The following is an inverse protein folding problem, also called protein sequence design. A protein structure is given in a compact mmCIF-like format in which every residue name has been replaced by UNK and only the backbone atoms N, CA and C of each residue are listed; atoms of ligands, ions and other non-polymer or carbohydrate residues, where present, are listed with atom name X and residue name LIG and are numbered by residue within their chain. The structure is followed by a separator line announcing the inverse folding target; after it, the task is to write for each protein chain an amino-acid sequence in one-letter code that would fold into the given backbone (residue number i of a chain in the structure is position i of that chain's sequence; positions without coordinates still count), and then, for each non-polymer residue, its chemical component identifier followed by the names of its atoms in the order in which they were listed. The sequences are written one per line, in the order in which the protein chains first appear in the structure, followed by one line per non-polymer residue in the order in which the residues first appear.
data_IF_517003107625
#
_entry.id   IF_517003107625
#
_cell.length_a   1.000
_cell.length_b   1.000
_cell.length_c   1.000
_cell.angle_alpha   90.00
_cell.angle_beta   90.00
_cell.angle_gamma   90.00
#
_symmetry.space_group_name_H-M   'P 1'
#
loop_
_entity.id
_entity.type
_entity.pdbx_description
1 polymer ?
#
# COMPACT_ATOMS: atom_id res chain seq x y z
N UNK A 1 -5.04 -26.14 -1.45
CA UNK A 1 -5.90 -26.88 -1.51
C UNK A 1 -6.14 -27.61 -2.38
N UNK A 2 -6.33 -29.31 -2.11
CA UNK A 2 -6.63 -30.44 -3.10
C UNK A 2 -7.85 -30.21 -3.62
N UNK A 3 -8.31 -30.63 -5.12
CA UNK A 3 -9.10 -31.24 -5.89
C UNK A 3 -10.27 -31.92 -4.93
N UNK A 4 -11.50 -31.61 -4.67
CA UNK A 4 -12.33 -32.83 -4.18
C UNK A 4 -12.74 -33.66 -4.68
N UNK A 5 -11.98 -33.86 -6.06
CA UNK A 5 -12.34 -35.18 -7.13
C UNK A 5 -10.75 -35.53 -8.17
N UNK A 6 -10.54 -36.90 -8.57
CA UNK A 6 -10.21 -36.84 -9.53
C UNK A 6 -9.64 -36.26 -11.14
N UNK A 7 -11.15 -35.62 -11.42
CA UNK A 7 -11.70 -34.79 -12.41
C UNK A 7 -11.73 -33.94 -12.49
N UNK A 8 -10.63 -32.69 -10.80
CA UNK A 8 -10.58 -31.58 -10.78
C UNK A 8 -9.18 -31.03 -11.90
N UNK A 9 -9.65 -29.46 -11.06
CA UNK A 9 -8.01 -28.88 -11.97
C UNK A 9 -7.00 -28.65 -10.99
N UNK A 10 -5.58 -28.74 -11.32
CA UNK A 10 -5.04 -28.73 -10.80
C UNK A 10 -5.14 -27.29 -9.73
N UNK A 11 -4.45 -26.92 -8.54
CA UNK A 11 -4.31 -26.25 -7.90
C UNK A 11 -3.40 -24.72 -8.66
N UNK A 12 -2.23 -25.30 -9.23
CA UNK A 12 -1.61 -24.56 -10.00
C UNK A 12 -1.84 -24.28 -11.45
N UNK A 13 -2.83 -24.77 -12.27
CA UNK A 13 -3.75 -24.76 -13.27
C UNK A 13 -4.70 -23.72 -13.01
N UNK A 14 -5.11 -23.68 -11.74
CA UNK A 14 -5.93 -22.56 -11.27
C UNK A 14 -5.59 -21.12 -10.94
N UNK A 15 -4.38 -21.13 -10.84
CA UNK A 15 -3.61 -19.74 -10.30
C UNK A 15 -2.86 -19.42 -11.25
N UNK A 16 -2.49 -19.81 -12.26
CA UNK A 16 -1.16 -20.03 -13.32
C UNK A 16 -3.25 -19.42 -14.12
N UNK A 17 -3.85 -19.33 -14.51
CA UNK A 17 -4.87 -19.25 -15.44
C UNK A 17 -5.71 -17.99 -15.08
N UNK A 18 -6.02 -17.94 -13.61
CA UNK A 18 -6.46 -16.76 -12.95
C UNK A 18 -4.86 -15.56 -13.24
N UNK A 19 -3.81 -15.70 -12.78
CA UNK A 19 -3.26 -14.68 -13.24
C UNK A 19 -2.59 -14.41 -15.00
N UNK A 20 -2.97 -15.23 -15.82
CA UNK A 20 -3.26 -15.19 -16.99
C UNK A 20 -4.63 -13.89 -17.30
N UNK A 21 -5.50 -14.39 -16.40
CA UNK A 21 -6.65 -13.56 -16.64
C UNK A 21 -6.54 -11.81 -16.23
N UNK A 22 -5.56 -11.56 -15.28
CA UNK A 22 -5.41 -10.71 -14.42
C UNK A 22 -4.60 -9.87 -15.39
N UNK A 23 -3.75 -10.61 -15.97
CA UNK A 23 -2.17 -9.94 -16.86
C UNK A 23 -3.04 -9.33 -18.38
N UNK A 24 -3.98 -10.49 -18.70
CA UNK A 24 -4.89 -9.80 -20.07
C UNK A 24 -5.57 -8.76 -19.43
N UNK A 25 -5.79 -7.98 -18.11
CA UNK A 25 -6.92 -7.07 -17.83
C UNK A 25 -8.09 -7.59 -17.39
N UNK A 26 -8.54 -8.73 -16.66
CA UNK A 26 -9.49 -9.09 -15.91
C UNK A 26 -9.87 -8.34 -14.52
N UNK A 27 -10.91 -7.69 -14.40
CA UNK A 27 -11.18 -7.28 -13.25
C UNK A 27 -12.20 -7.58 -12.79
N UNK A 28 -12.70 -9.04 -13.04
CA UNK A 28 -13.78 -10.06 -12.83
C UNK A 28 -13.45 -11.15 -12.63
N UNK A 29 -13.98 -11.95 -12.26
CA UNK A 29 -14.02 -13.57 -12.88
C UNK A 29 -14.24 -13.90 -14.26
N UNK A 30 -15.70 -13.59 -14.67
CA UNK A 30 -16.68 -13.19 -15.86
C UNK A 30 -15.06 -13.22 -17.06
N UNK A 31 -14.54 -12.33 -16.80
CA UNK A 31 -13.39 -12.28 -17.61
C UNK A 31 -12.39 -12.55 -18.21
N UNK A 32 -12.26 -13.40 -16.80
CA UNK A 32 -10.94 -14.69 -17.22
C UNK A 32 -11.51 -15.51 -18.01
N UNK A 33 -13.16 -15.69 -18.67
CA UNK A 33 -13.41 -16.35 -19.65
C UNK A 33 -13.12 -15.80 -21.07
N UNK A 34 -12.40 -14.59 -21.09
CA UNK A 34 -11.93 -14.56 -22.53
C UNK A 34 -10.88 -14.99 -22.69
N UNK A 35 -9.59 -15.15 -21.70
CA UNK A 35 -8.45 -16.30 -22.13
C UNK A 35 -9.13 -17.55 -22.13
N UNK A 36 -9.77 -18.65 -21.48
CA UNK A 36 -10.08 -19.42 -21.33
C UNK A 36 -10.30 -20.14 -22.61
N UNK A 37 -10.84 -19.89 -23.48
CA UNK A 37 -10.81 -20.20 -24.90
C UNK A 37 -9.39 -19.78 -25.78
N UNK A 38 -8.80 -19.08 -25.50
CA UNK A 38 -7.12 -18.86 -25.82
C UNK A 38 -6.53 -19.83 -25.98
N UNK A 39 -6.52 -20.30 -27.66
CA UNK A 39 -5.46 -22.08 -27.76
C UNK A 39 -4.15 -21.45 -27.70
N UNK A 40 -3.41 -20.28 -28.04
CA UNK A 40 -2.21 -19.87 -28.27
C UNK A 40 -1.64 -20.21 -26.61
N UNK A 41 -2.57 -19.66 -25.54
CA UNK A 41 -2.24 -18.91 -24.41
C UNK A 41 -2.41 -20.44 -23.45
N UNK A 42 -2.94 -21.37 -24.07
CA UNK A 42 -3.24 -22.89 -23.40
C UNK A 42 -1.98 -23.65 -23.95
N UNK A 43 -1.61 -23.41 -25.30
CA UNK A 43 -0.33 -24.22 -25.71
C UNK A 43 0.95 -23.79 -25.05
N UNK A 44 0.93 -22.36 -25.11
CA UNK A 44 2.13 -21.46 -24.29
C UNK A 44 2.54 -21.96 -23.20
N UNK A 45 1.95 -22.29 -22.16
CA UNK A 45 1.50 -22.60 -20.64
C UNK A 45 1.26 -24.02 -20.36
N UNK A 46 1.29 -25.13 -21.46
CA UNK A 46 0.49 -26.28 -21.41
C UNK A 46 -0.69 -26.34 -20.86
N UNK A 47 -1.29 -25.75 -20.52
CA UNK A 47 -2.91 -25.49 -20.08
C UNK A 47 -4.03 -26.36 -21.05
N UNK A 48 -4.28 -27.85 -20.49
CA UNK A 48 -5.16 -28.16 -21.43
C UNK A 48 -6.78 -27.39 -21.29
N UNK A 49 -7.01 -27.18 -20.40
CA UNK A 49 -8.19 -26.78 -19.82
C UNK A 49 -8.19 -25.27 -18.83
N UNK A 50 -8.49 -23.93 -19.29
CA UNK A 50 -8.65 -23.33 -18.34
C UNK A 50 -10.25 -23.33 -17.52
N UNK A 51 -10.17 -22.95 -16.15
CA UNK A 51 -11.20 -22.95 -15.60
C UNK A 51 -12.36 -21.52 -15.88
N UNK A 52 -13.36 -22.10 -15.00
CA UNK A 52 -14.73 -20.98 -14.95
C UNK A 52 -14.67 -19.97 -13.84
N UNK A 53 -15.31 -19.15 -14.53
CA UNK A 53 -15.52 -18.03 -13.47
C UNK A 53 -16.02 -19.05 -11.85
N UNK A 54 -16.85 -19.55 -12.27
CA UNK A 54 -17.31 -20.23 -10.71
C UNK A 54 -16.66 -21.40 -10.05
N UNK A 55 -15.45 -21.86 -10.53
CA UNK A 55 -14.46 -22.82 -10.42
C UNK A 55 -13.16 -21.97 -9.35
N UNK A 56 -12.80 -20.21 -9.85
CA UNK A 56 -11.86 -19.63 -9.36
C UNK A 56 -12.82 -19.28 -8.01
N UNK A 57 -13.93 -18.94 -7.94
CA UNK A 57 -14.64 -18.42 -6.93
C UNK A 57 -14.79 -19.50 -5.73
N UNK A 58 -15.08 -21.01 -6.35
CA UNK A 58 -14.92 -22.01 -5.43
C UNK A 58 -13.70 -22.32 -4.85
N UNK A 59 -12.31 -22.18 -5.54
CA UNK A 59 -11.49 -22.11 -5.15
C UNK A 59 -10.66 -21.56 -4.14
N UNK A 60 -11.29 -19.98 -4.43
CA UNK A 60 -10.67 -18.81 -3.42
C UNK A 60 -11.39 -19.16 -2.03
N UNK A 61 -12.77 -19.71 -2.26
CA UNK A 61 -13.40 -20.02 -1.26
C UNK A 61 -13.07 -20.92 0.10
N UNK A 62 -12.01 -21.41 -0.32
CA UNK A 62 -11.22 -22.55 0.63
C UNK A 62 -10.17 -22.14 1.15
N UNK A 63 -9.61 -21.20 0.84
CA UNK A 63 -8.83 -20.14 2.14
C UNK A 63 -9.47 -19.39 3.00
N UNK A 64 -8.71 -19.67 4.31
CA UNK A 64 -9.36 -18.37 5.13
C UNK A 64 -8.03 -17.62 5.83
N UNK A 65 -8.93 -16.54 6.09
CA UNK A 65 -7.90 -15.65 6.89
C UNK A 65 -6.14 -16.17 7.61
N UNK A 66 -6.61 -17.34 8.54
CA UNK A 66 -5.55 -17.95 9.17
C UNK A 66 -4.44 -18.48 8.00
N UNK A 67 -4.68 -19.44 6.85
CA UNK A 67 -3.73 -20.15 5.48
C UNK A 67 -3.36 -19.08 5.39
N UNK A 68 -3.81 -18.04 4.96
CA UNK A 68 -2.99 -16.85 4.03
C UNK A 68 -2.85 -16.00 5.04
N UNK A 69 -2.19 -15.98 6.48
CA UNK A 69 -1.20 -15.35 7.34
C UNK A 69 -0.31 -16.00 7.06
N UNK A 70 -0.61 -17.53 7.26
CA UNK A 70 0.60 -18.97 7.32
C UNK A 70 1.45 -18.74 6.01
N UNK A 71 0.88 -18.76 5.00
CA UNK A 71 1.20 -19.18 3.19
C UNK A 71 2.12 -17.78 2.49
N UNK A 72 1.23 -16.83 3.14
CA UNK A 72 1.71 -15.49 1.60
C UNK A 72 2.96 -14.96 2.17
N UNK A 73 3.18 -14.97 3.22
CA UNK A 73 5.03 -13.94 4.17
C UNK A 73 5.87 -15.07 3.37
N UNK A 74 5.61 -16.19 3.93
CA UNK A 74 6.71 -17.32 3.62
C UNK A 74 6.81 -17.06 2.11
N UNK A 75 5.63 -17.18 1.74
CA UNK A 75 6.10 -17.08 -0.24
C UNK A 75 6.37 -16.13 -0.81
N UNK A 76 6.23 -14.42 -0.11
CA UNK A 76 6.67 -13.62 -0.62
C UNK A 76 7.86 -13.40 -0.65
N UNK A 77 8.58 -13.62 0.72
CA UNK A 77 10.28 -14.02 1.15
C UNK A 77 10.46 -14.62 0.02
N UNK A 78 10.24 -15.74 0.04
CA UNK A 78 10.93 -16.66 -1.12
C UNK A 78 11.14 -16.10 -2.43
N UNK A 79 10.16 -15.41 -2.69
CA UNK A 79 9.96 -14.54 -4.15
C UNK A 79 10.97 -13.65 -4.15
N UNK A 80 11.00 -12.39 -3.09
CA UNK A 80 11.84 -11.51 -3.28
C UNK A 80 13.20 -11.90 -2.84
N UNK A 81 13.36 -13.31 -2.00
CA UNK A 81 15.05 -13.75 -2.59
C UNK A 81 16.04 -13.68 -3.36
N UNK A 82 14.99 -14.23 -4.37
CA UNK A 82 15.26 -14.07 -5.64
C UNK A 82 15.53 -12.76 -6.58
N UNK A 83 14.83 -12.08 -5.80
CA UNK A 83 15.16 -10.49 -6.91
C UNK A 83 16.60 -9.82 -6.21
N UNK A 84 17.91 -9.69 -7.27
CA UNK A 84 18.93 -8.95 -6.61
C UNK A 84 18.90 -7.78 -6.85
N UNK A 85 18.43 -7.14 -5.72
CA UNK A 85 17.83 -5.84 -5.10
C UNK A 85 18.84 -5.52 -3.85
N UNK A 86 19.74 -4.48 -3.67
CA UNK A 86 20.42 -3.76 -2.90
C UNK A 86 19.36 -3.51 -1.57
N UNK A 87 19.91 -2.44 -0.84
CA UNK A 87 18.87 -2.14 0.11
C UNK A 87 17.79 -1.04 -0.56
N UNK A 88 16.96 -1.66 0.50
CA UNK A 88 15.70 -0.92 -0.45
C UNK A 88 14.79 -0.22 -0.35
N UNK A 89 13.48 0.76 -0.57
CA UNK A 89 12.67 1.79 -0.28
C UNK A 89 11.48 1.37 -0.19
N UNK A 90 11.20 1.71 0.82
CA UNK A 90 9.25 0.41 1.23
C UNK A 90 8.75 2.18 1.10
N UNK A 91 7.67 1.79 -0.05
CA UNK A 91 6.59 2.56 0.74
C UNK A 91 5.30 2.13 0.82
N UNK A 92 4.73 2.89 1.95
CA UNK A 92 3.16 2.42 2.76
C UNK A 92 2.62 3.45 2.67
N UNK A 93 1.43 2.50 2.04
CA UNK A 93 0.13 3.54 1.37
C UNK A 93 -1.18 3.16 2.04
N UNK A 94 -2.13 3.55 1.74
CA UNK A 94 -3.95 3.41 1.53
C UNK A 94 -4.24 3.81 0.97
N UNK A 95 -5.39 2.88 0.44
CA UNK A 95 -6.22 3.79 -0.93
C UNK A 95 -7.84 3.18 -0.04
N UNK A 96 -9.08 3.91 -0.69
CA UNK A 96 -10.08 3.68 -0.75
C UNK A 96 -10.97 2.51 -1.64
N UNK A 97 -11.19 1.40 -1.40
CA UNK A 97 -12.02 0.95 -2.86
C UNK A 97 -13.73 0.85 -2.11
N UNK A 98 -14.48 1.27 -2.87
CA UNK A 98 -15.41 1.49 -2.92
C UNK A 98 -16.55 0.33 -3.28
N UNK A 99 -17.30 -0.38 -2.47
CA UNK A 99 -18.25 -1.41 -2.47
C UNK A 99 -19.77 -0.95 -2.65
N UNK A 100 -20.28 -1.83 -3.88
CA UNK A 100 -21.59 -1.80 -4.05
C UNK A 100 -22.49 -3.13 -4.10
N UNK A 101 -22.61 -2.93 -2.64
CA UNK A 101 -23.09 -4.15 -1.64
C UNK A 101 -22.78 -4.39 -0.35
N UNK A 102 -22.88 -5.57 0.04
CA UNK A 102 -22.27 -5.80 1.72
C UNK A 102 -21.90 -7.48 1.44
N UNK A 103 -20.07 -6.76 1.04
CA UNK A 103 -19.44 -7.81 0.82
C UNK A 103 -18.69 -7.69 2.39
N UNK A 104 -18.02 -8.94 2.49
CA UNK A 104 -17.58 -9.29 3.68
C UNK A 104 -16.63 -8.43 4.28
N UNK A 105 -16.87 -7.75 5.67
CA UNK A 105 -15.18 -7.03 6.39
C UNK A 105 -15.59 -5.57 5.52
N UNK A 106 -16.61 -5.05 4.50
CA UNK A 106 -16.76 -4.02 3.78
C UNK A 106 -17.44 -3.22 4.94
N UNK A 107 -17.18 -2.18 5.67
CA UNK A 107 -18.24 -0.85 6.36
C UNK A 107 -17.74 0.11 5.62
N UNK A 108 -19.01 1.24 6.10
CA UNK A 108 -19.02 2.72 5.73
C UNK A 108 -17.72 3.56 6.79
N UNK A 109 -16.78 4.53 6.19
CA UNK A 109 -16.41 5.20 6.70
C UNK A 109 -16.20 5.92 5.45
N UNK A 110 -14.06 6.65 5.95
CA UNK A 110 -14.30 7.72 4.82
C UNK A 110 -14.05 6.95 3.89
N UNK A 111 -14.41 7.98 2.57
CA UNK A 111 -15.08 7.72 1.59
C UNK A 111 -14.72 8.89 0.47
N UNK A 112 -14.27 9.36 -0.29
CA UNK A 112 -13.89 10.39 -0.82
C UNK A 112 -14.53 10.69 -2.28
N UNK A 113 -14.34 9.20 -3.00
CA UNK A 113 -15.17 9.25 -3.94
C UNK A 113 -16.67 8.75 -4.04
N UNK A 114 -17.36 8.27 -3.05
CA UNK A 114 -18.69 7.72 -2.69
C UNK A 114 -18.99 8.28 -1.43
N UNK A 115 -19.56 9.12 -1.00
CA UNK A 115 -19.56 9.30 0.92
C UNK A 115 -21.30 8.27 0.92
N UNK A 116 -20.89 7.78 2.34
CA UNK A 116 -21.99 7.04 2.46
C UNK A 116 -21.86 4.94 2.18
N UNK A 117 -20.95 5.13 1.21
CA UNK A 117 -21.17 3.95 0.85
C UNK A 117 -20.04 2.75 1.34
N UNK A 118 -20.13 1.67 1.68
CA UNK A 118 -19.49 0.92 2.41
C UNK A 118 -18.45 0.43 1.33
N UNK A 119 -17.25 0.28 2.05
CA UNK A 119 -15.99 0.48 1.46
C UNK A 119 -14.89 -0.70 2.03
N UNK A 120 -13.98 -0.87 1.21
CA UNK A 120 -12.64 -1.47 2.52
C UNK A 120 -11.58 -0.39 2.23
N UNK A 121 -10.22 -0.55 2.85
CA UNK A 121 -9.40 0.60 3.36
C UNK A 121 -8.10 -0.21 3.53
N UNK A 122 -7.50 -1.25 2.63
CA UNK A 122 -6.52 -1.29 2.61
C UNK A 122 -5.38 -0.86 2.77
N UNK A 123 -4.19 -1.36 3.71
CA UNK A 123 -3.09 -1.21 3.64
C UNK A 123 -1.90 -1.66 2.54
N UNK A 124 -1.21 -1.32 1.94
CA UNK A 124 -0.39 -1.57 1.17
C UNK A 124 1.49 -1.35 1.22
N UNK A 125 1.79 -1.73 1.34
CA UNK A 125 3.43 -1.73 1.07
C UNK A 125 4.00 -2.00 -0.25
N UNK A 126 4.77 -1.00 -0.71
CA UNK A 126 5.88 -1.58 -2.26
C UNK A 126 7.12 -1.14 -2.28
N UNK A 127 7.80 -1.95 -2.49
CA UNK A 127 9.23 -1.76 -2.63
C UNK A 127 9.30 -0.76 -4.11
N UNK A 128 9.72 0.20 -3.70
CA UNK A 128 9.87 1.83 -4.37
C UNK A 128 10.78 1.32 -6.17
N UNK A 129 11.50 0.61 -5.52
CA UNK A 129 12.86 0.16 -6.79
C UNK A 129 12.06 -0.78 -8.06
N UNK A 130 10.93 -1.83 -7.47
CA UNK A 130 10.58 -2.58 -8.55
C UNK A 130 9.24 -2.55 -8.62
N UNK A 131 7.91 -1.29 -8.05
CA UNK A 131 7.08 -1.33 -7.84
C UNK A 131 6.06 -2.52 -7.76
N UNK A 132 7.12 -3.78 -6.91
CA UNK A 132 5.84 -5.00 -6.23
C UNK A 132 5.54 -4.28 -5.11
N UNK A 133 4.44 -4.86 -5.02
CA UNK A 133 3.47 -5.25 -3.53
C UNK A 133 4.26 -6.04 -3.02
N UNK A 134 4.86 -5.75 -1.83
CA UNK A 134 5.89 -6.41 -0.37
C UNK A 134 4.80 -7.00 0.28
N UNK A 135 3.35 -5.89 0.82
CA UNK A 135 2.54 -7.02 1.83
C UNK A 135 1.13 -6.30 1.79
N UNK A 136 0.23 -6.50 1.90
CA UNK A 136 -1.20 -6.08 1.76
C UNK A 136 -2.34 -6.70 2.82
N UNK A 137 -2.60 -5.42 3.67
CA UNK A 137 -3.72 -6.17 4.66
C UNK A 137 -4.98 -5.31 3.99
N UNK A 138 -6.29 -6.51 3.68
CA UNK A 138 -7.66 -5.79 3.40
C UNK A 138 -8.02 -5.19 4.49
N UNK A 139 -8.49 -4.13 4.73
CA UNK A 139 -9.36 -3.46 6.13
C UNK A 139 -10.45 -2.88 5.86
N UNK A 140 -11.58 -2.67 7.13
CA UNK A 140 -12.51 -2.48 6.77
C UNK A 140 -12.71 -0.78 6.37
N UNK A 141 -13.69 -0.41 5.89
CA UNK A 141 -13.96 1.12 5.34
C UNK A 141 -13.53 2.55 6.12
N UNK A 142 -13.62 1.82 7.52
CA UNK A 142 -14.15 2.64 8.69
C UNK A 142 -12.57 2.72 9.80
N UNK A 143 -11.67 1.77 9.12
CA UNK A 143 -10.37 1.80 9.62
C UNK A 143 -9.36 3.13 8.97
N UNK A 144 -8.82 3.76 10.29
CA UNK A 144 -7.67 4.82 9.56
C UNK A 144 -6.51 4.44 8.90
N UNK A 145 -5.85 5.43 8.10
CA UNK A 145 -4.34 4.61 7.28
C UNK A 145 -3.46 4.55 8.49
N UNK A 146 -3.41 4.70 9.77
CA UNK A 146 -2.54 4.73 10.62
C UNK A 146 -2.77 3.67 11.89
N UNK A 147 -4.11 3.20 11.96
CA UNK A 147 -4.44 1.94 13.02
C UNK A 147 -3.59 0.25 12.17
N UNK A 148 -3.78 -0.07 13.23
CA UNK A 148 -2.69 -1.48 13.10
C UNK A 148 -1.62 -1.19 12.38
N UNK A 149 -0.80 -0.03 11.97
CA UNK A 149 0.25 0.19 11.06
C UNK A 149 1.35 -0.31 11.15
N UNK A 150 1.76 -0.50 12.41
CA UNK A 150 2.65 -0.97 13.15
C UNK A 150 3.02 -2.22 13.42
N UNK A 151 1.97 -3.09 13.48
CA UNK A 151 1.39 -4.38 13.20
C UNK A 151 1.95 -5.26 11.93
N UNK A 152 1.16 -4.26 10.95
CA UNK A 152 1.51 -4.33 9.29
C UNK A 152 2.89 -4.20 8.71
N UNK A 153 3.33 -3.46 9.60
CA UNK A 153 5.37 -2.78 9.30
C UNK A 153 6.44 -4.04 9.97
N UNK A 154 5.42 -4.82 11.10
CA UNK A 154 6.37 -5.55 11.59
C UNK A 154 6.12 -6.44 10.80
N UNK A 155 4.99 -7.28 10.39
CA UNK A 155 4.52 -8.15 9.29
C UNK A 155 5.34 -8.19 7.82
N UNK A 156 5.31 -6.94 7.36
CA UNK A 156 6.51 -6.43 6.28
C UNK A 156 7.46 -6.88 6.64
N UNK A 157 8.47 -5.87 7.54
CA UNK A 157 9.51 -6.35 7.53
C UNK A 157 10.52 -7.44 7.87
N UNK A 158 9.28 -8.28 8.84
CA UNK A 158 9.83 -9.87 9.93
C UNK A 158 9.61 -10.48 9.15
N UNK A 159 8.49 -11.32 8.03
CA UNK A 159 8.30 -12.26 7.59
C UNK A 159 8.14 -11.77 6.21
N UNK A 160 7.72 -10.75 5.61
CA UNK A 160 7.53 -10.81 4.18
C UNK A 160 9.16 -10.21 3.30
N UNK A 161 9.55 -9.31 4.10
CA UNK A 161 10.95 -8.96 3.57
C UNK A 161 12.33 -9.28 4.70
N UNK A 162 12.12 -10.27 4.96
CA UNK A 162 12.74 -10.81 6.26
C UNK A 162 14.39 -10.93 5.55
N UNK A 163 14.35 -10.95 4.29
CA UNK A 163 16.15 -11.31 3.75
C UNK A 163 16.65 -10.20 3.11
N UNK A 164 15.68 -8.97 2.92
CA UNK A 164 16.14 -7.53 2.49
C UNK A 164 16.35 -6.93 3.44
N UNK A 165 17.40 -5.66 3.16
CA UNK A 165 17.54 -4.69 3.88
C UNK A 165 16.81 -3.40 3.50
N UNK A 166 15.80 -3.19 4.30
CA UNK A 166 14.89 -2.11 4.36
C UNK A 166 15.88 -1.01 4.87
N UNK A 167 16.37 0.32 3.90
CA UNK A 167 17.15 1.31 3.98
C UNK A 167 16.28 2.68 4.30
N UNK A 168 15.01 2.89 3.54
CA UNK A 168 14.20 3.78 3.74
C UNK A 168 12.86 3.70 3.99
N UNK A 169 12.33 3.80 4.63
CA UNK A 169 10.60 3.97 4.86
C UNK A 169 10.16 5.57 4.16
N UNK A 170 8.81 5.40 3.40
CA UNK A 170 8.38 6.52 3.02
C UNK A 170 6.87 6.36 3.03
N UNK A 171 5.81 7.30 3.70
CA UNK A 171 4.79 7.03 3.92
C UNK A 171 4.12 8.81 3.44
N UNK A 172 2.73 8.78 3.52
CA UNK A 172 1.96 10.00 3.23
C UNK A 172 1.70 10.65 4.86
N UNK A 173 0.80 11.69 4.50
CA UNK A 173 0.25 12.58 6.03
C UNK A 173 -0.71 11.47 7.11
N UNK A 174 -1.56 10.73 6.11
CA UNK A 174 -2.08 9.59 6.95
C UNK A 174 -1.49 8.72 7.82
N UNK A 175 -0.32 8.53 7.73
CA UNK A 175 0.88 7.87 8.68
C UNK A 175 1.05 8.48 9.72
N UNK A 176 1.17 9.91 9.80
CA UNK A 176 1.55 10.91 10.71
C UNK A 176 1.25 10.49 12.24
N UNK A 177 2.34 9.48 12.60
CA UNK A 177 1.51 8.79 14.05
C UNK A 177 3.07 8.74 14.60
N UNK A 178 3.01 9.01 16.54
CA UNK A 178 3.87 8.90 17.17
C UNK A 178 4.10 7.31 17.93
N UNK A 179 3.65 6.54 17.52
CA UNK A 179 3.55 5.41 17.77
C UNK A 179 4.10 4.44 16.16
N UNK A 180 4.38 5.34 14.99
CA UNK A 180 4.76 4.78 13.97
C UNK A 180 6.47 5.41 13.74
N UNK A 181 6.55 6.56 14.74
CA UNK A 181 7.61 7.42 14.70
C UNK A 181 8.70 6.59 15.58
N UNK A 182 7.85 5.89 16.83
CA UNK A 182 8.62 5.31 18.04
C UNK A 182 9.44 3.94 17.48
N UNK A 183 8.28 3.50 16.72
CA UNK A 183 8.64 2.01 16.19
C UNK A 183 9.79 1.77 14.98
N UNK A 184 9.20 2.52 14.26
CA UNK A 184 10.40 3.24 13.06
C UNK A 184 12.31 3.14 13.93
N UNK A 185 12.16 4.57 14.67
CA UNK A 185 12.85 4.10 15.63
C UNK A 185 13.95 3.20 16.27
N UNK A 186 13.13 2.62 16.89
CA UNK A 186 13.50 1.44 17.61
C UNK A 186 14.27 0.71 16.71
N UNK A 187 13.80 0.27 15.42
CA UNK A 187 14.18 -0.64 14.57
C UNK A 187 15.51 0.26 13.91
N UNK A 188 15.75 1.36 14.00
CA UNK A 188 16.66 1.91 14.05
C UNK A 188 16.52 2.04 11.83
N UNK A 189 15.52 2.46 11.79
CA UNK A 189 14.75 2.47 10.38
C UNK A 189 14.63 4.41 10.37
N UNK A 190 15.58 4.54 8.47
CA UNK A 190 15.58 5.84 8.46
C UNK A 190 14.17 5.53 7.59
N UNK A 191 13.50 6.90 7.65
CA UNK A 191 12.46 7.34 7.40
C UNK A 191 11.72 8.79 6.73
N UNK A 192 10.63 8.99 5.68
CA UNK A 192 10.15 10.38 5.18
C UNK A 192 9.11 10.06 5.37
N UNK A 193 8.42 10.72 6.04
CA UNK A 193 6.57 10.42 6.40
C UNK A 193 6.27 12.01 6.40
N UNK A 194 5.36 12.75 5.53
CA UNK A 194 4.72 13.69 5.03
C UNK A 194 3.53 14.05 6.42
N UNK A 195 4.21 15.74 6.58
CA UNK A 195 3.49 15.85 7.75
C UNK A 195 2.16 17.02 7.56
N UNK A 196 1.01 16.42 8.28
CA UNK A 196 -0.12 17.43 8.55
C UNK A 196 0.49 18.39 8.49
N UNK A 197 0.11 19.56 8.13
CA UNK A 197 0.24 21.09 8.56
C UNK A 197 -1.04 21.56 9.65
N UNK A 198 -0.56 21.40 10.70
CA UNK A 198 -1.56 21.82 11.81
C UNK A 198 -1.19 23.18 12.08
N UNK A 199 -1.78 23.72 13.24
CA UNK A 199 -1.81 25.07 12.98
C UNK A 199 -0.21 25.16 13.74
N UNK A 200 0.09 25.02 14.95
CA UNK A 200 1.07 24.85 15.61
C UNK A 200 2.74 23.99 14.67
N UNK A 201 2.50 23.40 13.74
CA UNK A 201 3.52 23.26 12.88
C UNK A 201 3.88 24.32 11.82
N UNK A 202 2.59 24.98 11.20
CA UNK A 202 2.50 26.42 10.75
C UNK A 202 2.90 27.18 11.33
N UNK A 203 2.79 27.78 12.31
CA UNK A 203 3.36 28.22 13.40
C UNK A 203 5.30 28.25 13.30
N UNK A 204 5.31 27.40 13.68
CA UNK A 204 7.17 26.94 13.58
C UNK A 204 7.43 27.18 12.10
N UNK A 205 7.12 26.76 11.22
CA UNK A 205 7.34 27.07 9.91
C UNK A 205 7.30 28.47 9.62
N UNK A 206 6.62 29.00 9.57
CA UNK A 206 6.74 30.86 9.95
C UNK A 206 7.60 31.50 10.40
N UNK A 207 8.29 30.96 11.41
CA UNK A 207 8.99 31.03 12.41
C UNK A 207 10.71 30.84 11.45
N UNK A 208 10.56 29.99 10.54
CA UNK A 208 11.75 29.36 9.67
C UNK A 208 12.55 30.73 9.40
N UNK A 209 13.83 30.67 9.54
CA UNK A 209 14.79 32.06 9.21
C UNK A 209 15.98 31.35 7.75
N UNK A 210 15.95 30.10 8.24
CA UNK A 210 17.37 29.38 7.21
C UNK A 210 16.59 28.99 6.18
N UNK A 211 16.73 29.66 4.98
CA UNK A 211 16.18 29.25 3.61
C UNK A 211 17.20 29.69 2.50
N UNK A 212 17.28 27.96 1.80
CA UNK A 212 18.17 27.74 0.57
C UNK A 212 17.33 27.97 -0.38
N UNK A 213 17.76 28.63 -1.60
CA UNK A 213 16.87 28.76 -2.69
C UNK A 213 17.61 26.99 -3.32
N UNK A 214 16.68 26.40 -3.71
CA UNK A 214 16.92 25.45 -4.54
C UNK A 214 16.88 25.25 -5.91
N UNK A 215 15.82 26.23 -6.53
CA UNK A 215 15.48 26.80 -8.19
C UNK A 215 14.32 27.80 -8.00
N UNK A 216 14.35 28.51 -8.96
CA UNK A 216 13.30 29.35 -9.06
C UNK A 216 12.26 29.47 -8.60
N UNK A 217 11.73 29.95 -7.01
CA UNK A 217 10.42 29.68 -6.43
C UNK A 217 10.79 28.83 -5.79
N UNK A 218 11.51 28.23 -5.39
CA UNK A 218 11.37 26.40 -4.87
C UNK A 218 12.09 27.17 -3.74
N UNK A 219 12.64 26.99 -2.30
CA UNK A 219 13.02 27.25 -1.39
C UNK A 219 12.81 25.86 -0.17
N UNK A 220 13.84 25.66 0.13
CA UNK A 220 14.33 24.67 1.30
C UNK A 220 14.53 25.00 2.60
N UNK A 221 13.83 24.52 3.47
CA UNK A 221 14.54 24.86 5.10
C UNK A 221 14.66 23.39 5.71
N UNK A 222 14.86 23.58 6.96
CA UNK A 222 15.21 22.75 7.92
C UNK A 222 15.39 23.08 9.27
N UNK A 223 14.31 22.18 10.12
CA UNK A 223 14.20 22.94 11.16
C UNK A 223 13.93 21.48 12.57
N UNK A 224 14.58 21.34 13.61
CA UNK A 224 13.93 20.54 14.44
C UNK A 224 12.75 21.12 15.61
N UNK A 225 11.92 19.94 15.24
CA UNK A 225 10.57 20.26 15.81
C UNK A 225 10.05 18.98 17.03
N UNK A 226 9.33 19.60 18.63
CA UNK A 226 9.14 19.16 19.67
C UNK A 226 7.82 18.70 19.63
N UNK A 227 7.19 17.99 19.64
CA UNK A 227 5.78 17.95 20.16
C UNK A 227 5.16 17.58 21.51
N UNK A 228 4.98 18.06 21.70
CA UNK A 228 4.06 18.33 23.21
C UNK A 228 4.32 17.14 24.15
N UNK A 229 4.29 15.56 23.67
CA UNK A 229 4.63 14.82 24.30
C UNK A 229 5.34 13.88 23.63
N UNK A 230 6.04 14.07 22.33
CA UNK A 230 7.16 13.63 21.64
C UNK A 230 9.19 13.86 21.40
N UNK A 231 9.65 13.03 20.86
CA UNK A 231 10.78 13.54 21.00
C UNK A 231 11.11 14.43 20.00
N UNK A 232 12.39 15.27 19.78
CA UNK A 232 12.68 16.05 19.22
C UNK A 232 12.91 15.75 17.10
N UNK A 233 12.29 15.56 16.24
CA UNK A 233 12.72 15.52 15.30
C UNK A 233 12.83 16.53 14.04
N UNK A 234 13.66 15.99 13.11
CA UNK A 234 13.99 16.94 11.90
C UNK A 234 13.09 17.17 10.95
N UNK A 235 12.24 17.85 10.82
CA UNK A 235 12.10 17.91 9.74
C UNK A 235 11.89 18.97 8.26
N UNK A 236 12.23 18.52 7.26
CA UNK A 236 12.33 19.14 5.86
C UNK A 236 11.26 19.95 5.49
N UNK A 237 11.29 21.42 4.87
CA UNK A 237 10.26 21.89 4.54
C UNK A 237 10.96 22.39 3.18
N UNK A 238 10.14 22.30 2.07
CA UNK A 238 9.68 22.60 0.96
C UNK A 238 8.63 24.22 0.87
N UNK A 239 9.22 24.57 0.73
CA UNK A 239 7.99 26.48 -0.03
C UNK A 239 8.15 26.60 -1.45
N UNK A 240 7.07 26.47 -2.26
CA UNK A 240 6.90 26.40 -3.52
C UNK A 240 6.43 27.78 -3.68
N UNK A 241 6.64 28.57 -4.24
CA UNK A 241 5.89 29.72 -5.08
C UNK A 241 4.25 29.75 -5.89
N UNK A 242 3.35 29.56 -5.41
CA UNK A 242 2.11 29.03 -6.28
C UNK A 242 1.87 30.28 -7.01
N UNK A 243 1.83 30.27 -8.14
CA UNK A 243 1.03 31.33 -9.49
C UNK A 243 -0.28 31.15 -9.93
N UNK A 244 -0.69 29.57 -9.29
CA UNK A 244 -2.22 29.67 -9.92
C UNK A 244 -3.01 28.92 -8.52
N UNK A 245 -4.26 29.37 -8.13
CA UNK A 245 -4.25 28.94 -6.21
C UNK A 245 -5.74 27.62 -6.26
N UNK A 246 -6.05 26.89 -7.60
CA UNK A 246 -7.39 26.11 -7.46
C UNK A 246 -6.61 24.64 -6.53
N UNK A 247 -5.27 24.44 -6.64
CA UNK A 247 -4.74 23.23 -5.86
C UNK A 247 -4.35 23.47 -4.33
N UNK A 248 -4.47 24.56 -4.40
CA UNK A 248 -3.37 24.90 -3.13
C UNK A 248 -4.55 25.25 -2.31
N UNK A 249 -5.59 24.82 -1.56
CA UNK A 249 -6.55 25.18 -1.19
C UNK A 249 -6.40 24.60 0.64
N UNK A 250 -5.62 25.73 1.96
CA UNK A 250 -5.46 24.60 2.82
C UNK A 250 -4.48 23.96 2.82
N UNK A 251 -3.12 24.74 1.97
CA UNK A 251 -1.99 23.92 1.77
C UNK A 251 -1.13 25.39 1.70
N UNK A 252 -1.51 26.77 1.77
CA UNK A 252 -0.77 27.89 2.17
C UNK A 252 -0.17 28.45 3.45
N UNK A 253 1.25 28.69 3.43
CA UNK A 253 1.16 29.42 4.90
C UNK A 253 0.43 30.30 4.77
N UNK A 254 0.55 31.49 3.82
CA UNK A 254 -0.17 32.84 4.28
C UNK A 254 -1.51 33.01 2.92
N UNK A 255 -2.68 33.04 3.29
CA UNK A 255 -3.58 33.89 2.53
C UNK A 255 -2.55 34.78 2.04
N UNK A 256 -3.40 34.29 0.27
CA UNK A 256 -3.17 35.69 -0.16
C UNK A 256 -4.34 36.69 -0.48
N UNK A 257 -3.85 37.56 0.13
CA UNK A 257 -4.75 38.62 -0.36
C UNK A 257 -5.46 39.01 -2.28
#
# INVERSE_FOLDING_TARGET
PKPGSNRGYDPSEIILSFWLGIWTGASRYIHCDWVRYDKVLQEIFGLKLMPSQSTYSRFLNKFSQKKNNEIFPSLQDWFFQKLDIGKITVDFDSTVITRYGDQEGSAKGYNPNKKGRNSHHPLLAFISQTRMVANAWLRPGNTAASSNCVEFMKETFNQCLSSKDVGLVRADSGFYSEEIFNYLESEKKNYIIAVRLYPNIKAEIIGASNWITLARGIELSEMTISHVNGKPRRYVIIKKKVEDRPNAAGKLLFEME
#
